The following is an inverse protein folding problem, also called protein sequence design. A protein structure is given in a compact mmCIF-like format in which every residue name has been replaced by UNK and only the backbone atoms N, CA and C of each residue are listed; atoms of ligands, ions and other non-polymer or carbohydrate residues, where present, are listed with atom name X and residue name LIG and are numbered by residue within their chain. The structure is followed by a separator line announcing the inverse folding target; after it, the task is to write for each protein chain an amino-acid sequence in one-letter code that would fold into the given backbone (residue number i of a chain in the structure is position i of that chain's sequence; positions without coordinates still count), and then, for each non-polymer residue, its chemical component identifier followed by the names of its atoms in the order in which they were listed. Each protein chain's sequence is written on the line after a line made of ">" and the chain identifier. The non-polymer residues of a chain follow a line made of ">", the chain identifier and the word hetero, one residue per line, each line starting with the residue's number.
data_IF_546194853984
#
_entry.id   IF_546194853984
#
_cell.length_a   1.000
_cell.length_b   1.000
_cell.length_c   1.000
_cell.angle_alpha   90.00
_cell.angle_beta   90.00
_cell.angle_gamma   90.00
#
_symmetry.space_group_name_H-M   'P 1'
#
loop_
_entity.id
_entity.type
_entity.pdbx_description
1 polymer ?
#
# COMPACT_ATOMS: atom_id res chain seq x y z
N UNK A 1 68.72 14.93 -2.91
CA UNK A 1 68.03 14.72 -1.73
C UNK A 1 66.04 14.95 -2.42
N UNK A 2 65.13 14.15 -1.82
CA UNK A 2 63.95 14.23 -2.56
C UNK A 2 62.82 15.63 -2.11
N UNK A 3 62.41 16.23 -3.06
CA UNK A 3 61.70 17.35 -2.47
C UNK A 3 60.01 16.51 -2.54
N UNK A 4 59.42 16.64 -1.39
CA UNK A 4 57.65 15.41 -1.18
C UNK A 4 57.00 16.48 -1.42
N UNK A 5 56.14 15.92 -2.57
CA UNK A 5 54.71 17.15 -2.94
C UNK A 5 54.09 16.21 -1.85
N UNK A 6 53.37 17.14 -1.09
CA UNK A 6 52.00 17.38 -0.41
C UNK A 6 51.02 17.44 -1.70
N UNK A 7 49.90 15.92 -1.39
CA UNK A 7 48.76 16.79 -2.69
C UNK A 7 47.76 16.98 -1.08
N UNK A 8 46.66 18.03 -1.71
CA UNK A 8 45.79 18.09 -0.62
C UNK A 8 44.81 16.86 -0.99
N UNK A 9 44.65 16.43 0.31
CA UNK A 9 43.33 14.98 -0.10
C UNK A 9 42.17 16.21 -0.14
N UNK A 10 41.79 15.17 -1.45
CA UNK A 10 40.47 15.67 -2.28
C UNK A 10 39.47 15.10 -1.55
N UNK A 11 38.67 16.52 -0.79
CA UNK A 11 37.20 16.47 -0.33
C UNK A 11 36.42 15.69 -0.39
N UNK A 12 36.01 14.63 -0.64
CA UNK A 12 35.09 13.18 -0.22
C UNK A 12 33.90 13.61 -0.20
N UNK A 13 33.14 14.76 -0.14
CA UNK A 13 31.48 15.52 -0.28
C UNK A 13 30.91 14.91 -0.72
N UNK A 14 30.95 14.59 -2.04
CA UNK A 14 29.09 14.51 -2.52
C UNK A 14 28.93 13.32 -2.58
N UNK A 15 29.63 12.26 -1.93
CA UNK A 15 29.04 10.94 -1.81
C UNK A 15 27.56 11.05 -0.21
N UNK A 16 28.03 11.70 0.37
CA UNK A 16 27.30 11.55 2.14
C UNK A 16 26.17 12.67 1.71
N UNK A 17 26.18 12.97 0.68
CA UNK A 17 25.04 14.27 0.49
C UNK A 17 23.97 13.42 -0.35
N UNK A 18 24.52 12.29 -0.95
CA UNK A 18 23.35 11.43 -2.18
C UNK A 18 23.17 10.40 -1.42
N UNK A 19 23.41 10.12 -0.43
CA UNK A 19 23.22 8.81 0.61
C UNK A 19 22.14 9.74 1.12
N UNK A 20 22.02 10.73 1.79
CA UNK A 20 21.51 11.47 2.69
C UNK A 20 20.03 11.50 1.83
N UNK A 21 20.13 11.94 0.55
CA UNK A 21 18.80 12.76 -0.40
C UNK A 21 17.94 10.63 -0.44
N UNK A 22 18.75 10.00 -0.93
CA UNK A 22 18.50 8.75 -0.89
C UNK A 22 17.24 8.03 0.20
N UNK A 23 18.17 8.47 1.51
CA UNK A 23 17.75 7.72 2.67
C UNK A 23 16.18 8.77 2.93
N UNK A 24 16.41 9.53 2.66
CA UNK A 24 15.26 10.85 2.76
C UNK A 24 14.03 10.49 2.25
N UNK A 25 14.55 10.02 0.23
CA UNK A 25 13.22 9.83 -0.19
C UNK A 25 13.18 8.17 0.15
N UNK A 26 13.48 7.46 0.74
CA UNK A 26 12.93 6.10 1.22
C UNK A 26 12.33 6.34 2.47
N UNK A 27 12.36 7.58 3.49
CA UNK A 27 11.73 7.63 4.34
C UNK A 27 10.26 8.22 4.18
N UNK A 28 10.76 9.49 2.81
CA UNK A 28 9.13 10.28 2.58
C UNK A 28 8.04 9.09 2.19
N UNK A 29 9.11 8.26 0.91
CA UNK A 29 7.53 7.12 0.44
C UNK A 29 7.26 6.26 1.53
N UNK A 30 8.06 5.52 2.70
CA UNK A 30 7.31 4.74 3.89
C UNK A 30 6.45 5.63 4.61
N UNK A 31 7.21 6.97 4.81
CA UNK A 31 5.78 7.75 5.42
C UNK A 31 4.02 7.97 4.38
N UNK A 32 3.97 8.00 3.50
CA UNK A 32 3.00 8.26 2.43
C UNK A 32 2.19 6.97 2.44
N UNK A 33 2.93 5.74 2.05
CA UNK A 33 2.76 4.44 2.03
C UNK A 33 1.76 3.87 2.88
N UNK A 34 1.86 4.34 4.01
CA UNK A 34 1.67 3.53 5.53
C UNK A 34 -0.25 3.72 6.15
N UNK A 35 -0.80 4.72 5.08
CA UNK A 35 -2.28 4.87 5.48
C UNK A 35 -3.06 4.04 4.10
N UNK A 36 -2.56 3.27 3.61
CA UNK A 36 -2.84 2.32 2.30
C UNK A 36 -3.11 1.43 2.68
N UNK A 37 -3.84 -0.14 2.56
CA UNK A 37 -3.87 -1.37 2.67
C UNK A 37 -2.79 -2.33 1.98
N UNK A 38 -2.21 -2.91 2.51
CA UNK A 38 -1.05 -4.07 1.74
C UNK A 38 -2.09 -5.32 1.44
N UNK A 39 -0.84 -6.00 0.53
CA UNK A 39 -1.35 -6.73 0.13
C UNK A 39 -1.69 -8.04 1.21
N UNK A 40 -0.44 -7.77 1.72
CA UNK A 40 -1.00 -8.94 3.22
C UNK A 40 -1.90 -8.93 4.44
N UNK A 41 -2.64 -7.46 4.60
CA UNK A 41 -3.47 -7.37 5.10
C UNK A 41 -4.95 -8.04 4.27
N UNK A 42 -5.11 -7.38 3.01
CA UNK A 42 -6.11 -7.82 2.35
C UNK A 42 -5.88 -9.32 1.89
N UNK A 43 -4.62 -9.98 2.00
CA UNK A 43 -4.93 -11.37 2.37
C UNK A 43 -5.25 -12.34 3.47
N UNK A 44 -4.87 -11.29 4.49
CA UNK A 44 -5.42 -12.10 6.08
C UNK A 44 -6.67 -11.49 6.37
N UNK A 45 -7.60 -11.02 5.85
CA UNK A 45 -9.18 -10.60 5.48
C UNK A 45 -9.57 -11.86 4.89
N UNK A 46 -9.26 -11.48 3.60
CA UNK A 46 -9.53 -12.73 2.57
C UNK A 46 -9.72 -14.22 2.98
N UNK A 47 -8.06 -14.66 3.86
CA UNK A 47 -8.30 -15.65 4.46
C UNK A 47 -9.21 -16.37 5.58
N UNK A 48 -9.45 -14.96 6.37
CA UNK A 48 -10.87 -15.03 7.61
C UNK A 48 -11.63 -15.38 7.32
N UNK A 49 -12.08 -14.68 6.15
CA UNK A 49 -13.42 -14.98 5.55
C UNK A 49 -13.72 -16.14 4.72
N UNK A 50 -13.00 -16.99 3.91
CA UNK A 50 -12.51 -17.96 3.39
C UNK A 50 -13.04 -19.20 4.55
N UNK A 51 -11.92 -18.98 5.94
CA UNK A 51 -12.12 -20.09 6.80
C UNK A 51 -13.49 -19.92 7.05
N UNK A 52 -13.94 -18.97 7.86
CA UNK A 52 -15.32 -18.53 7.98
C UNK A 52 -16.80 -19.74 7.31
N UNK A 53 -16.12 -19.47 5.69
CA UNK A 53 -16.73 -19.75 4.50
C UNK A 53 -17.06 -21.35 4.62
N UNK A 54 -15.56 -21.58 4.83
CA UNK A 54 -15.49 -23.19 4.45
C UNK A 54 -15.99 -24.37 6.05
N UNK A 55 -16.19 -23.30 6.86
CA UNK A 55 -17.12 -23.91 8.58
C UNK A 55 -18.63 -24.06 8.35
N UNK A 56 -19.13 -22.88 7.21
CA UNK A 56 -20.41 -23.05 6.56
C UNK A 56 -20.56 -23.91 5.23
N UNK A 57 -19.41 -24.54 5.18
CA UNK A 57 -19.61 -25.44 3.53
C UNK A 57 -19.83 -24.56 2.19
N UNK A 58 -19.56 -23.28 2.38
CA UNK A 58 -19.11 -22.66 1.20
C UNK A 58 -17.72 -22.73 0.30
N UNK A 59 -17.99 -22.60 -0.74
CA UNK A 59 -17.06 -22.43 -1.61
C UNK A 59 -16.16 -21.17 -1.48
N UNK A 60 -14.84 -20.90 -1.45
CA UNK A 60 -13.88 -19.75 -1.25
C UNK A 60 -13.66 -18.82 -2.20
N UNK A 61 -13.78 -17.70 -1.78
CA UNK A 61 -13.98 -16.52 -2.71
C UNK A 61 -12.36 -16.09 -2.77
N UNK A 62 -12.37 -15.73 -4.17
CA UNK A 62 -10.92 -15.11 -5.21
C UNK A 62 -10.54 -13.60 -5.05
N UNK A 63 -9.58 -13.38 -5.48
CA UNK A 63 -9.20 -11.55 -5.48
C UNK A 63 -9.72 -11.45 -6.81
N UNK A 64 -10.31 -10.16 -6.19
CA UNK A 64 -10.14 -9.40 -7.25
C UNK A 64 -10.02 -7.75 -7.66
N UNK A 65 -8.78 -7.24 -8.17
CA UNK A 65 -8.15 -6.77 -7.39
C UNK A 65 -9.01 -5.27 -7.79
N UNK A 66 -9.36 -5.20 -8.83
CA UNK A 66 -10.98 -3.93 -9.04
C UNK A 66 -11.75 -3.92 -8.12
N UNK A 67 -11.84 -4.81 -7.26
CA UNK A 67 -13.15 -4.82 -6.23
C UNK A 67 -11.87 -4.20 -5.27
N UNK A 68 -10.81 -4.78 -4.88
CA UNK A 68 -9.76 -4.48 -3.79
C UNK A 68 -9.55 -2.76 -4.16
N UNK A 69 -9.24 -2.27 -4.88
CA UNK A 69 -8.76 -0.48 -5.48
C UNK A 69 -10.03 -0.23 -4.75
N UNK A 70 -11.61 -0.62 -5.39
CA UNK A 70 -12.44 0.42 -4.89
C UNK A 70 -12.80 0.34 -3.35
N UNK A 71 -12.86 -1.02 -3.08
CA UNK A 71 -12.53 -0.60 -1.44
C UNK A 71 -11.49 0.06 -0.47
N UNK A 72 -10.46 0.09 -1.41
CA UNK A 72 -9.38 0.93 -0.73
C UNK A 72 -9.40 2.55 -1.19
N UNK A 73 -10.24 3.07 -2.29
CA UNK A 73 -11.15 4.36 -2.61
C UNK A 73 -12.06 4.46 -1.65
N UNK A 74 -12.57 3.83 -1.34
CA UNK A 74 -13.73 4.15 -0.20
C UNK A 74 -13.17 4.17 1.18
N UNK A 75 -12.77 3.47 1.52
CA UNK A 75 -11.74 3.50 2.46
C UNK A 75 -11.73 4.52 3.17
N UNK A 76 -10.40 5.23 1.80
CA UNK A 76 -9.82 6.63 2.17
C UNK A 76 -10.89 7.48 2.09
N UNK A 77 -12.17 7.31 1.44
CA UNK A 77 -13.34 8.46 1.54
C UNK A 77 -13.81 8.96 3.05
N UNK A 78 -14.17 7.34 3.33
CA UNK A 78 -14.54 7.46 5.04
C UNK A 78 -13.62 7.43 6.20
N UNK A 79 -12.46 7.83 5.66
CA UNK A 79 -11.39 8.31 6.99
C UNK A 79 -11.15 9.70 6.30
N UNK A 80 -11.23 9.97 5.50
CA UNK A 80 -11.29 11.66 5.15
C UNK A 80 -12.70 12.03 5.47
N UNK A 81 -13.96 11.90 6.01
CA UNK A 81 -15.01 12.35 6.41
C UNK A 81 -15.19 11.97 7.99
N UNK A 82 -14.14 11.42 8.24
CA UNK A 82 -14.95 10.81 9.44
C UNK A 82 -15.84 9.96 9.87
N UNK A 83 -16.72 9.20 8.83
CA UNK A 83 -17.48 8.81 9.04
C UNK A 83 -17.68 7.00 8.26
N UNK A 84 -18.27 6.49 8.47
CA UNK A 84 -18.75 4.86 8.28
C UNK A 84 -19.82 5.22 7.56
N UNK A 85 -19.80 4.34 6.22
CA UNK A 85 -21.37 4.54 5.68
C UNK A 85 -20.99 3.29 4.07
N UNK A 86 -21.54 3.18 3.71
CA UNK A 86 -21.81 2.44 2.33
C UNK A 86 -21.95 3.38 1.25
N UNK A 87 -21.27 2.46 0.23
CA UNK A 87 -20.75 2.80 -1.40
C UNK A 87 -22.12 2.32 -2.08
N UNK A 88 -22.29 3.52 -3.37
CA UNK A 88 -22.78 2.65 -4.18
C UNK A 88 -22.36 1.51 -5.06
N UNK A 89 -22.54 0.32 -4.87
CA UNK A 89 -22.08 -0.99 -5.44
C UNK A 89 -21.81 -0.92 -6.24
N UNK A 90 -22.40 -0.30 -7.30
CA UNK A 90 -22.13 -0.53 -8.74
C UNK A 90 -21.18 0.59 -9.20
N UNK A 91 -20.63 1.39 -8.47
CA UNK A 91 -19.40 2.81 -9.06
C UNK A 91 -18.05 1.82 -8.97
N UNK A 92 -17.13 1.87 -9.64
CA UNK A 92 -16.46 1.46 -10.13
C UNK A 92 -16.26 -0.07 -9.88
N UNK A 93 -17.15 -0.51 -9.71
CA UNK A 93 -17.26 -2.33 -9.98
C UNK A 93 -16.96 -2.92 -11.64
N UNK A 94 -16.40 -3.99 -11.41
CA UNK A 94 -16.11 -4.31 -13.04
C UNK A 94 -17.87 -4.73 -13.62
N UNK A 95 -17.68 -4.61 -14.88
CA UNK A 95 -19.07 -5.24 -16.07
C UNK A 95 -19.45 -6.69 -15.13
N UNK A 96 -20.06 -6.74 -15.48
CA UNK A 96 -20.78 -8.52 -15.49
C UNK A 96 -21.33 -8.60 -13.68
N UNK A 97 -21.12 -8.31 -12.63
CA UNK A 97 -21.19 -8.69 -11.95
C UNK A 97 -22.72 -8.97 -11.85
N UNK A 98 -23.45 -10.09 -11.19
CA UNK A 98 -24.64 -10.33 -10.94
C UNK A 98 -25.07 -10.00 -9.81
N UNK A 99 -24.16 -9.69 -8.61
CA UNK A 99 -24.43 -9.36 -7.17
C UNK A 99 -23.01 -9.05 -6.65
N UNK A 100 -23.46 -8.14 -5.81
CA UNK A 100 -22.52 -7.34 -4.85
C UNK A 100 -22.87 -7.36 -4.03
N UNK A 101 -21.82 -7.08 -2.61
CA UNK A 101 -21.70 -6.52 -1.22
C UNK A 101 -20.92 -6.31 -0.64
N UNK A 102 -20.95 -5.38 0.48
CA UNK A 102 -19.86 -4.38 0.93
C UNK A 102 -19.99 -4.24 2.64
N UNK A 103 -18.99 -4.76 3.21
CA UNK A 103 -18.66 -5.04 4.12
C UNK A 103 -18.21 -3.79 5.26
N UNK A 104 -18.09 -2.89 5.67
CA UNK A 104 -17.25 -1.38 6.52
C UNK A 104 -17.69 -1.73 7.87
#
# INVERSE_FOLDING_TARGET
>A
MVENKNKPARRSRPIRRTIVLALAMVVAVALVGACESTKSERDSVRNSVNASRAQAGLPALRENIALDMKADSWAQGMRNQCRIWHSRLADGAPPNWRKLGENV
#
